data_IF_689817254991
#
_entry.id   IF_689817254991
#
_cell.length_a   1.000
_cell.length_b   1.000
_cell.length_c   1.000
_cell.angle_alpha   90.00
_cell.angle_beta   90.00
_cell.angle_gamma   90.00
#
_symmetry.space_group_name_H-M   'P 1'
#
loop_
_entity.id
_entity.type
_entity.pdbx_description
1 polymer ?
#
# COMPACT_ATOMS: atom_id res chain seq x y z
N UNK A 1 15.04 30.27 -12.21
CA UNK A 1 14.48 30.19 -10.55
C UNK A 1 13.41 29.06 -10.41
N UNK A 2 14.16 27.57 -10.30
CA UNK A 2 13.79 26.58 -9.66
C UNK A 2 12.92 27.06 -9.00
N UNK A 3 11.59 26.77 -9.16
CA UNK A 3 10.81 26.56 -7.83
C UNK A 3 10.76 25.09 -7.03
N UNK A 4 11.48 25.40 -6.01
CA UNK A 4 11.85 23.84 -5.06
C UNK A 4 10.75 23.50 -4.57
N UNK A 5 9.86 22.62 -5.51
CA UNK A 5 8.85 21.16 -4.89
C UNK A 5 9.31 20.71 -4.20
N UNK A 6 9.09 20.98 -2.77
CA UNK A 6 8.40 20.30 -1.91
C UNK A 6 8.44 20.42 -0.56
N UNK A 7 7.94 21.47 0.06
CA UNK A 7 8.12 21.67 1.72
C UNK A 7 6.72 20.96 2.40
N UNK A 8 6.29 19.80 1.78
CA UNK A 8 5.24 19.31 2.13
C UNK A 8 6.14 17.70 2.84
N UNK A 9 5.94 17.25 4.40
CA UNK A 9 6.78 16.13 4.52
C UNK A 9 5.84 15.19 3.69
N UNK A 10 6.81 13.82 3.43
CA UNK A 10 5.99 12.51 3.17
C UNK A 10 4.89 12.10 4.32
N UNK A 11 3.37 11.82 3.81
CA UNK A 11 2.57 11.40 4.84
C UNK A 11 2.28 9.44 4.91
N UNK A 12 3.22 9.13 5.92
CA UNK A 12 3.20 7.38 6.14
C UNK A 12 2.47 7.17 7.39
N UNK A 13 1.64 6.35 7.31
CA UNK A 13 0.41 5.87 8.68
C UNK A 13 0.92 4.26 8.39
N UNK A 14 1.13 3.93 10.24
CA UNK A 14 1.73 2.46 9.59
C UNK A 14 0.14 1.61 10.40
N UNK A 15 -0.07 0.13 9.52
CA UNK A 15 -0.83 -0.20 9.99
C UNK A 15 -0.63 -1.18 10.70
N UNK A 16 0.24 -1.94 11.11
CA UNK A 16 1.37 -2.83 11.93
C UNK A 16 2.46 -2.97 11.52
N UNK A 17 3.21 -3.18 12.54
CA UNK A 17 4.61 -3.21 12.53
C UNK A 17 5.06 -4.11 11.61
N UNK A 18 6.03 -3.16 10.42
CA UNK A 18 6.37 -3.86 9.59
C UNK A 18 5.64 -3.12 8.35
N UNK A 19 4.30 -2.61 8.32
CA UNK A 19 3.69 -2.17 7.45
C UNK A 19 3.39 -0.82 7.44
N UNK A 20 3.50 0.06 6.55
CA UNK A 20 2.61 1.24 6.32
C UNK A 20 2.04 1.78 4.48
N UNK A 21 1.43 2.88 4.93
CA UNK A 21 0.76 3.02 3.36
C UNK A 21 1.47 4.95 3.48
N UNK A 22 1.25 5.21 2.66
CA UNK A 22 1.09 6.52 1.55
C UNK A 22 0.13 7.07 1.07
N UNK A 23 0.09 8.31 0.69
CA UNK A 23 -0.28 8.83 -0.64
C UNK A 23 0.44 9.02 -2.05
N UNK A 24 0.38 9.66 -3.08
CA UNK A 24 1.21 9.02 -3.85
C UNK A 24 2.42 9.78 -3.89
N UNK A 25 3.47 8.75 -4.10
CA UNK A 25 4.62 9.27 -4.28
C UNK A 25 5.60 9.83 -5.70
N UNK A 26 6.37 11.07 -5.59
CA UNK A 26 7.21 11.00 -6.40
C UNK A 26 9.08 10.71 -6.51
N UNK A 27 9.74 10.19 -7.27
CA UNK A 27 11.02 9.98 -7.89
C UNK A 27 11.43 10.40 -6.11
N UNK A 28 11.41 11.83 -5.97
CA UNK A 28 12.25 12.55 -5.32
C UNK A 28 11.82 11.32 -3.36
N UNK A 29 11.14 10.98 -3.16
CA UNK A 29 10.41 11.06 -1.76
C UNK A 29 10.40 9.66 -1.61
N UNK A 30 11.19 8.74 -2.02
CA UNK A 30 11.74 7.14 -2.07
C UNK A 30 13.07 7.55 -1.74
N UNK A 31 13.85 8.47 -1.68
CA UNK A 31 15.13 9.05 -0.92
C UNK A 31 14.75 9.37 1.39
N UNK A 32 13.45 9.74 1.27
CA UNK A 32 12.88 9.74 2.31
C UNK A 32 12.52 8.21 2.98
N UNK A 33 11.73 7.64 1.87
CA UNK A 33 11.21 6.55 2.78
C UNK A 33 12.41 5.50 2.73
N UNK A 34 13.55 5.46 2.11
CA UNK A 34 14.88 5.09 2.36
C UNK A 34 15.64 5.09 3.59
N UNK A 35 15.51 6.49 4.10
CA UNK A 35 16.00 6.83 5.32
C UNK A 35 15.12 6.62 6.36
N UNK A 36 13.72 6.56 6.23
CA UNK A 36 13.40 5.71 7.27
C UNK A 36 12.45 4.61 7.33
N UNK A 37 13.92 4.02 6.68
CA UNK A 37 14.54 2.27 6.75
C UNK A 37 13.66 1.32 6.23
N UNK A 38 12.72 1.66 5.47
CA UNK A 38 11.83 0.64 4.73
C UNK A 38 12.40 0.43 3.54
N UNK A 39 12.43 -1.12 3.43
CA UNK A 39 12.86 -2.39 2.64
C UNK A 39 12.25 -2.53 1.31
N UNK A 40 10.99 -2.18 1.23
CA UNK A 40 10.15 -2.62 -0.19
C UNK A 40 9.27 -1.92 -0.04
N UNK A 41 8.56 -1.68 -1.13
CA UNK A 41 7.75 -0.18 -1.74
C UNK A 41 6.65 -1.22 -2.51
N UNK A 42 5.14 -1.39 -2.85
CA UNK A 42 4.76 -1.66 -3.46
C UNK A 42 3.31 -0.32 -4.03
N UNK A 43 3.69 -0.50 -5.28
CA UNK A 43 2.39 0.38 -6.20
C UNK A 43 1.44 0.17 -6.40
N UNK A 44 0.10 0.42 -5.88
CA UNK A 44 -1.22 0.08 -6.50
C UNK A 44 -1.75 1.19 -7.09
N UNK A 45 -0.84 1.97 -7.81
CA UNK A 45 -1.67 2.92 -9.23
C UNK A 45 -1.37 2.14 -10.45
N UNK A 46 -2.57 2.27 -11.74
CA UNK A 46 -1.94 1.72 -12.63
C UNK A 46 -1.01 2.69 -13.68
N UNK A 47 -0.39 2.39 -14.25
CA UNK A 47 0.25 3.08 -15.38
C UNK A 47 -1.11 4.17 -16.01
N UNK A 48 -0.47 5.50 -16.42
CA UNK A 48 -1.41 5.87 -17.04
C UNK A 48 -2.85 7.07 -16.44
N UNK A 49 -3.10 6.05 -15.07
CA UNK A 49 -4.07 6.62 -14.44
C UNK A 49 -4.27 8.20 -14.42
N UNK A 50 -3.06 8.57 -14.15
CA UNK A 50 -3.21 10.45 -14.22
C UNK A 50 -1.58 11.13 -15.03
N UNK A 51 -1.45 12.67 -14.73
CA UNK A 51 -0.66 12.86 -15.85
C UNK A 51 0.49 13.23 -14.88
N UNK A 52 0.09 12.63 -13.30
CA UNK A 52 1.02 12.84 -12.05
C UNK A 52 2.02 11.17 -11.96
N UNK A 53 1.28 10.50 -13.22
CA UNK A 53 1.91 8.81 -12.67
C UNK A 53 1.34 8.38 -14.13
N UNK A 54 2.59 8.57 -15.12
CA UNK A 54 2.09 8.22 -16.42
C UNK A 54 3.00 6.56 -16.24
N UNK A 55 3.71 6.49 -15.73
CA UNK A 55 4.11 5.14 -15.55
C UNK A 55 4.91 5.17 -14.31
N UNK A 56 5.38 3.74 -14.00
CA UNK A 56 6.44 3.64 -13.19
C UNK A 56 7.68 3.40 -13.27
N UNK A 57 8.53 3.97 -14.30
CA UNK A 57 9.66 3.77 -14.34
C UNK A 57 11.24 4.47 -13.50
N UNK A 58 10.48 5.52 -13.27
CA UNK A 58 11.53 6.50 -12.32
C UNK A 58 11.39 6.12 -11.13
N UNK A 59 10.11 5.74 -10.81
CA UNK A 59 9.67 5.60 -9.35
C UNK A 59 11.03 4.63 -9.22
N UNK A 60 10.30 2.74 -9.78
CA UNK A 60 11.36 1.93 -9.74
C UNK A 60 12.85 1.89 -10.11
N UNK A 61 13.26 2.47 -10.77
CA UNK A 61 14.28 3.00 -11.35
C UNK A 61 15.24 3.86 -9.87
N UNK A 62 14.36 4.63 -8.89
CA UNK A 62 14.91 5.44 -7.99
C UNK A 62 15.34 4.47 -6.98
N UNK A 63 13.79 3.66 -6.72
CA UNK A 63 13.60 2.62 -5.27
C UNK A 63 14.89 1.39 -5.46
N UNK A 64 15.40 0.90 -6.37
CA UNK A 64 16.32 0.11 -6.88
C UNK A 64 17.62 1.25 -6.86
N UNK A 65 18.08 2.26 -6.97
CA UNK A 65 19.25 2.86 -6.90
C UNK A 65 18.76 3.05 -5.29
N UNK A 66 18.11 3.14 -4.66
CA UNK A 66 18.36 3.08 -2.93
C UNK A 66 18.37 1.93 -2.51
N UNK A 67 18.20 0.34 -2.95
CA UNK A 67 18.07 -0.42 -2.40
C UNK A 67 16.55 -1.06 -2.20
N UNK A 68 15.99 -0.46 -2.76
CA UNK A 68 14.41 -0.71 -2.31
C UNK A 68 14.09 -2.21 -3.06
N UNK A 69 13.34 -2.98 -2.60
CA UNK A 69 12.50 -3.88 -3.47
C UNK A 69 11.18 -3.24 -4.12
N UNK A 70 10.61 -3.19 -5.11
CA UNK A 70 10.02 -2.79 -5.80
C UNK A 70 9.17 -3.48 -6.47
N UNK A 71 7.37 -3.38 -5.53
CA UNK A 71 6.51 -4.10 -6.57
C UNK A 71 5.68 -3.53 -7.32
N UNK A 72 4.89 -3.43 -8.45
CA UNK A 72 3.34 -2.71 -9.11
C UNK A 72 2.69 -3.91 -8.78
N UNK A 73 1.69 -3.75 -8.22
CA UNK A 73 0.09 -4.57 -8.19
C UNK A 73 -1.05 -3.35 -8.38
N UNK A 74 -1.23 -3.16 -9.88
CA UNK A 74 -1.72 -2.12 -10.67
C UNK A 74 -3.49 -2.74 -10.28
N UNK A 75 -4.28 -1.85 -9.37
CA UNK A 75 -5.89 -2.04 -9.38
C UNK A 75 -6.52 -0.91 -9.43
N UNK A 76 -7.78 -1.29 -9.90
CA UNK A 76 -8.95 -0.17 -10.46
C UNK A 76 -9.65 -0.11 -8.93
N UNK A 77 -9.89 1.39 -8.63
CA UNK A 77 -10.12 1.72 -7.44
C UNK A 77 -11.66 1.27 -6.91
N UNK A 78 -11.64 0.83 -5.65
CA UNK A 78 -12.89 0.19 -5.48
C UNK A 78 -13.53 -1.72 -6.34
N UNK A 79 -12.45 -1.89 -6.89
CA UNK A 79 -12.75 -3.04 -7.71
C UNK A 79 -11.34 -4.08 -7.65
N UNK A 80 -11.51 -5.04 -6.70
CA UNK A 80 -10.40 -5.71 -6.42
C UNK A 80 -10.60 -6.87 -6.60
N UNK A 81 -9.99 -7.79 -7.24
CA UNK A 81 -10.23 -9.26 -7.85
C UNK A 81 -9.22 -10.39 -6.79
N UNK A 82 -10.18 -11.42 -6.42
CA UNK A 82 -9.11 -12.52 -5.92
C UNK A 82 -8.02 -12.83 -6.25
N UNK A 83 -7.32 -12.38 -7.51
CA UNK A 83 -6.19 -11.86 -7.76
C UNK A 83 -5.39 -11.12 -7.46
N UNK A 84 -6.26 -9.88 -7.32
CA UNK A 84 -4.82 -9.01 -6.70
C UNK A 84 -4.57 -8.64 -5.29
N UNK A 85 -5.93 -9.55 -4.65
CA UNK A 85 -5.80 -9.63 -3.02
C UNK A 85 -4.58 -10.78 -3.19
N UNK A 86 -4.75 -11.67 -3.48
CA UNK A 86 -3.40 -13.05 -3.38
C UNK A 86 -2.16 -11.97 -4.06
N UNK A 87 -2.22 -11.78 -4.78
CA UNK A 87 -0.73 -11.25 -5.15
C UNK A 87 -0.08 -10.07 -4.27
N UNK A 88 -1.23 -9.57 -3.75
CA UNK A 88 -0.96 -8.14 -2.36
C UNK A 88 -0.50 -9.10 -1.30
N UNK A 89 -1.54 -9.90 -0.93
CA UNK A 89 -0.63 -10.57 0.24
C UNK A 89 0.07 -11.46 0.33
N UNK A 90 0.97 -12.09 -0.77
CA UNK A 90 2.41 -12.88 -1.75
C UNK A 90 3.09 -12.08 -1.25
N UNK A 91 3.11 -10.70 -2.09
CA UNK A 91 3.77 -9.28 -1.67
C UNK A 91 4.41 -8.86 -0.37
N UNK A 92 3.44 -9.30 0.88
CA UNK A 92 3.21 -9.00 1.92
C UNK A 92 4.09 -9.98 2.69
N UNK A 93 4.10 -11.67 2.27
CA UNK A 93 5.19 -12.51 2.98
C UNK A 93 6.40 -12.22 2.05
N UNK A 94 6.48 -12.25 1.14
CA UNK A 94 7.92 -12.00 0.36
C UNK A 94 8.69 -10.71 0.10
N UNK A 95 8.16 -9.75 1.16
CA UNK A 95 9.16 -8.63 0.40
C UNK A 95 9.47 -8.50 1.61
N UNK A 96 10.88 -7.98 1.95
CA UNK A 96 11.68 -7.79 2.99
C UNK A 96 11.02 -6.20 3.76
N UNK A 97 10.50 -6.32 4.99
CA UNK A 97 10.06 -5.47 6.15
C UNK A 97 11.26 -4.47 6.86
N UNK A 98 11.23 -3.32 7.03
CA UNK A 98 9.36 -2.42 6.78
C UNK A 98 8.70 -2.25 5.28
N UNK A 99 7.81 -2.50 4.56
CA UNK A 99 7.25 -2.61 3.69
C UNK A 99 6.07 -1.14 3.85
N UNK A 100 6.45 -0.13 2.20
CA UNK A 100 5.37 0.89 2.18
C UNK A 100 4.45 0.47 1.24
N UNK A 101 3.54 0.35 1.19
CA UNK A 101 2.44 0.45 0.24
C UNK A 101 1.63 2.31 -0.31
N UNK A 102 1.92 2.15 -1.40
CA UNK A 102 0.88 3.61 -1.87
C UNK A 102 0.14 3.52 -3.08
N UNK A 103 -0.87 4.57 -3.17
CA UNK A 103 -1.53 5.10 -4.06
C UNK A 103 -1.47 6.23 -4.86
N UNK A 104 -2.83 6.58 -4.87
CA UNK A 104 -3.51 8.01 -5.10
C UNK A 104 -3.50 8.59 -3.49
N UNK A 105 -3.96 8.02 -2.83
CA UNK A 105 -4.48 8.52 -1.18
C UNK A 105 -4.54 7.46 -0.30
N UNK A 106 -3.77 6.17 -0.50
CA UNK A 106 -3.46 4.99 0.60
C UNK A 106 -4.90 4.26 0.37
N UNK A 107 -5.76 5.13 -0.18
CA UNK A 107 -7.02 3.69 0.52
C UNK A 107 -7.47 2.49 -0.57
N UNK A 108 -6.35 2.46 -1.80
CA UNK A 108 -6.11 0.84 -2.28
C UNK A 108 -5.31 0.08 -1.63
N UNK A 109 -4.38 0.39 -1.15
CA UNK A 109 -3.33 -0.13 -0.36
C UNK A 109 -3.87 -0.59 0.74
N UNK A 110 -4.81 0.18 1.86
CA UNK A 110 -5.56 -0.21 3.13
C UNK A 110 -6.81 -1.71 2.42
N UNK A 111 -7.31 -0.99 1.67
CA UNK A 111 -8.54 -2.16 0.98
C UNK A 111 -8.01 -3.72 0.59
N UNK A 112 -6.66 -3.57 0.04
CA UNK A 112 -5.45 -4.60 -0.61
C UNK A 112 -5.97 -5.36 0.90
N UNK A 113 -4.52 -4.64 1.77
CA UNK A 113 -4.25 -5.16 2.98
C UNK A 113 -5.18 -5.97 3.92
N UNK A 114 -6.33 -5.26 4.07
CA UNK A 114 -7.47 -5.77 4.98
C UNK A 114 -8.44 -6.88 4.11
N UNK A 115 -8.50 -7.01 2.89
CA UNK A 115 -8.62 -8.02 2.20
C UNK A 115 -7.61 -9.56 2.82
N UNK A 116 -6.56 -9.21 2.39
CA UNK A 116 -5.59 -10.15 2.58
C UNK A 116 -5.14 -10.78 3.23
N UNK A 117 -5.20 -9.72 4.60
CA UNK A 117 -5.22 -10.13 6.22
C UNK A 117 -6.78 -10.89 6.46
N UNK A 118 -7.93 -10.51 6.09
CA UNK A 118 -8.94 -11.33 6.36
C UNK A 118 -9.05 -12.88 6.16
N UNK A 119 -7.99 -12.95 5.23
CA UNK A 119 -8.25 -14.50 4.73
C UNK A 119 -7.19 -15.54 5.74
N UNK A 120 -6.58 -14.83 6.50
CA UNK A 120 -6.12 -15.82 7.42
C UNK A 120 -6.89 -15.87 8.84
N UNK A 121 -6.96 -17.23 8.68
CA UNK A 121 -7.40 -17.65 9.73
C UNK A 121 -7.94 -17.67 11.28
N UNK A 122 -6.87 -16.96 11.60
CA UNK A 122 -6.74 -16.02 13.13
C UNK A 122 -6.77 -14.66 13.39
N UNK A 123 -7.48 -14.22 11.64
CA UNK A 123 -7.96 -12.44 11.22
C UNK A 123 -8.85 -11.72 12.32
N UNK A 124 -8.30 -11.33 13.21
CA UNK A 124 -9.05 -10.39 14.18
C UNK A 124 -10.00 -9.01 13.15
N UNK A 125 -10.55 -9.22 12.55
CA UNK A 125 -11.29 -8.07 12.23
C UNK A 125 -11.82 -6.90 12.65
N UNK A 126 -12.43 -7.13 13.89
CA UNK A 126 -12.25 -5.81 14.77
C UNK A 126 -11.08 -5.05 15.38
N UNK A 127 -9.54 -5.58 15.18
CA UNK A 127 -8.45 -5.30 15.16
C UNK A 127 -8.22 -4.69 13.91
N UNK A 128 -8.49 -5.16 12.62
CA UNK A 128 -7.77 -4.97 11.56
C UNK A 128 -8.71 -3.68 11.25
N UNK A 129 -9.89 -3.28 11.72
CA UNK A 129 -10.84 -2.17 11.47
C UNK A 129 -10.41 -0.77 12.57
N UNK A 130 -9.94 -1.25 13.26
CA UNK A 130 -9.15 -0.49 13.98
C UNK A 130 -8.22 0.03 13.76
N UNK A 131 -6.74 -0.89 13.45
CA UNK A 131 -5.60 -0.26 12.75
C UNK A 131 -5.70 0.97 11.55
N UNK A 132 -6.82 0.26 10.51
CA UNK A 132 -7.21 1.09 9.02
C UNK A 132 -7.53 2.20 9.85
N UNK A 133 -8.47 2.49 10.74
CA UNK A 133 -8.83 3.68 11.43
C UNK A 133 -7.73 4.32 12.25
N UNK A 134 -6.93 4.50 12.91
CA UNK A 134 -5.52 4.78 13.17
C UNK A 134 -4.70 5.17 12.16
N UNK A 135 -4.91 4.85 10.65
CA UNK A 135 -4.30 4.94 9.48
C UNK A 135 -4.63 6.25 8.70
N UNK A 136 -6.01 6.36 9.51
CA UNK A 136 -6.62 7.49 8.93
C UNK A 136 -7.74 7.38 7.65
N UNK A 137 -8.04 6.12 7.33
CA UNK A 137 -8.96 4.88 6.81
C UNK A 137 -9.99 4.15 7.34
N UNK A 138 -11.02 4.86 7.30
CA UNK A 138 -12.65 3.79 7.27
C UNK A 138 -12.75 2.89 6.49
N UNK A 139 -12.96 1.56 7.09
CA UNK A 139 -13.54 0.34 6.44
C UNK A 139 -14.72 -0.27 7.00
N UNK A 140 -15.21 0.94 8.36
CA UNK A 140 -16.63 0.05 8.65
C UNK A 140 -17.39 -0.55 7.27
N UNK A 141 -17.83 0.33 6.39
CA UNK A 141 -18.56 0.02 5.26
C UNK A 141 -17.92 -1.19 4.49
N UNK A 142 -16.73 -2.04 4.53
CA UNK A 142 -16.37 -3.46 4.03
C UNK A 142 -16.52 -4.17 5.04
N UNK A 143 -17.07 -3.95 6.45
CA UNK A 143 -16.73 -5.50 7.25
C UNK A 143 -17.32 -6.50 7.15
N UNK A 144 -18.55 -6.41 6.24
CA UNK A 144 -19.37 -7.64 6.01
C UNK A 144 -18.98 -8.39 5.27
N UNK A 145 -18.13 -7.46 3.94
CA UNK A 145 -17.47 -8.64 3.05
C UNK A 145 -15.56 -9.26 4.13
N UNK A 146 -15.33 -8.71 4.40
CA UNK A 146 -14.05 -8.91 5.27
C UNK A 146 -14.37 -10.36 5.83
N UNK A 147 -15.47 -10.17 6.86
CA UNK A 147 -16.12 -11.58 7.25
C UNK A 147 -16.54 -12.88 6.56
N UNK A 148 -17.11 -12.02 5.13
CA UNK A 148 -17.69 -13.38 4.57
C UNK A 148 -16.37 -13.78 3.92
N UNK A 149 -14.94 -13.28 3.42
CA UNK A 149 -13.67 -13.60 3.12
C UNK A 149 -12.98 -14.78 4.35
N UNK A 150 -13.11 -13.91 5.35
CA UNK A 150 -12.86 -14.91 6.57
C UNK A 150 -13.09 -16.27 6.47
N UNK A 151 -14.45 -16.26 6.54
CA UNK A 151 -15.30 -17.35 6.22
C UNK A 151 -15.05 -18.80 5.56
N UNK A 152 -15.04 -18.09 4.16
CA UNK A 152 -15.29 -19.11 2.81
C UNK A 152 -13.89 -19.69 2.53
N UNK A 153 -12.44 -19.53 3.40
CA UNK A 153 -11.36 -20.56 3.53
C UNK A 153 -11.58 -21.17 4.92
N UNK A 154 -12.07 -21.22 6.01
CA UNK A 154 -12.18 -22.24 6.72
C UNK A 154 -12.69 -23.58 6.59
#
# INVERSE_FOLDING_TARGET
MAFDAKEIPLNIHELEPGFAISEALAPGDLDEVAQRGFKSVICNRRPGEADDHPDDADLSARAKALGIEWRCIPVTPGNYSEADIAAFGKALDDLPTPILAFCRSGKRAVHLWAHSKSQAASCDIPALLTAAREAGHDLEERRALLEQTATHQR
#
